data_IF_376848682643
#
_entry.id   IF_376848682643
#
_cell.length_a   1.000
_cell.length_b   1.000
_cell.length_c   1.000
_cell.angle_alpha   90.00
_cell.angle_beta   90.00
_cell.angle_gamma   90.00
#
_symmetry.space_group_name_H-M   'P 1'
#
loop_
_entity.id
_entity.type
_entity.pdbx_description
1 polymer ?
#
# COMPACT_ATOMS: atom_id res chain seq x y z
N UNK A 1 -25.44 1.51 -2.04
CA UNK A 1 -25.08 0.88 -0.83
C UNK A 1 -23.08 -0.24 -1.13
N UNK A 2 -23.28 0.96 -0.12
CA UNK A 2 -21.43 0.39 0.17
C UNK A 2 -21.20 -1.82 0.15
N UNK A 3 -20.50 -2.24 -1.01
CA UNK A 3 -20.48 -3.31 -0.74
C UNK A 3 -19.63 -3.54 0.46
N UNK A 4 -19.85 -4.31 1.45
CA UNK A 4 -19.04 -4.37 2.69
C UNK A 4 -18.01 -5.73 2.64
N UNK A 5 -17.01 -5.70 3.06
CA UNK A 5 -16.37 -7.42 2.63
C UNK A 5 -16.64 -8.76 3.51
N UNK A 6 -17.97 -8.32 3.72
CA UNK A 6 -19.04 -9.15 4.66
C UNK A 6 -19.24 -10.39 3.21
N UNK A 7 -19.51 -10.22 1.94
CA UNK A 7 -20.00 -10.15 0.94
C UNK A 7 -18.94 -10.77 -0.31
N UNK A 8 -17.57 -10.78 0.30
CA UNK A 8 -16.43 -11.16 -1.18
C UNK A 8 -15.97 -12.28 -0.28
N UNK A 9 -15.89 -12.94 1.04
CA UNK A 9 -15.21 -13.75 1.26
C UNK A 9 -16.33 -15.42 1.42
N UNK A 10 -17.30 -15.00 0.31
CA UNK A 10 -18.31 -16.62 0.87
C UNK A 10 -18.35 -16.88 -0.66
N UNK A 11 -17.65 -16.44 -1.74
CA UNK A 11 -17.29 -16.75 -2.93
C UNK A 11 -16.18 -17.77 -3.25
N UNK A 12 -15.04 -17.90 -2.89
CA UNK A 12 -13.83 -18.65 -2.98
C UNK A 12 -13.46 -20.26 -2.23
N UNK A 13 -14.11 -21.13 -2.45
CA UNK A 13 -12.99 -22.22 -1.21
C UNK A 13 -11.76 -22.21 -2.58
N UNK A 14 -11.03 -22.87 -1.73
CA UNK A 14 -9.59 -23.24 -1.47
C UNK A 14 -9.53 -24.23 -2.22
N UNK A 15 -8.83 -24.33 -3.36
CA UNK A 15 -8.52 -25.87 -3.61
C UNK A 15 -7.53 -26.59 -3.33
N UNK A 16 -7.79 -27.75 -3.29
CA UNK A 16 -6.79 -29.21 -2.63
C UNK A 16 -5.76 -29.25 -3.41
N UNK A 17 -4.84 -29.85 -3.00
CA UNK A 17 -3.16 -30.14 -3.62
C UNK A 17 -3.58 -31.05 -4.31
N UNK A 18 -3.37 -30.64 -5.87
CA UNK A 18 -3.09 -31.85 -7.21
C UNK A 18 -3.53 -31.46 -8.31
N UNK A 19 -4.10 -29.99 -8.25
CA UNK A 19 -4.88 -28.94 -9.88
C UNK A 19 -3.50 -27.86 -9.41
N UNK A 20 -2.99 -27.29 -10.50
CA UNK A 20 -2.16 -25.97 -11.30
C UNK A 20 -3.56 -25.21 -11.42
N UNK A 21 -3.85 -24.46 -10.21
CA UNK A 21 -5.07 -23.09 -10.47
C UNK A 21 -4.34 -22.19 -9.77
N UNK A 22 -3.96 -21.35 -10.85
CA UNK A 22 -3.78 -19.96 -10.87
C UNK A 22 -4.11 -19.64 -9.49
N UNK A 23 -3.23 -19.02 -8.97
CA UNK A 23 -3.71 -17.97 -7.50
C UNK A 23 -3.60 -16.08 -8.28
N UNK A 24 -4.61 -16.12 -8.25
CA UNK A 24 -4.28 -14.80 -8.96
C UNK A 24 -4.68 -14.05 -7.72
N UNK A 25 -3.32 -12.76 -7.57
CA UNK A 25 -3.35 -12.11 -6.60
C UNK A 25 -4.18 -10.64 -7.52
N UNK A 26 -5.35 -10.48 -6.77
CA UNK A 26 -6.70 -9.42 -7.57
C UNK A 26 -6.56 -8.79 -6.86
N UNK A 27 -5.15 -8.02 -5.85
CA UNK A 27 -5.55 -6.72 -5.21
C UNK A 27 -4.92 -5.59 -5.75
N UNK A 28 -5.11 -5.50 -7.18
CA UNK A 28 -4.74 -4.26 -7.62
C UNK A 28 -4.08 -3.07 -7.35
N UNK A 29 -2.67 -3.79 -6.73
CA UNK A 29 -2.06 -2.19 -5.93
C UNK A 29 -1.90 -1.72 -7.14
N UNK A 30 -1.58 -0.25 -6.66
CA UNK A 30 -1.63 0.86 -7.31
C UNK A 30 -0.95 1.58 -6.62
N UNK A 31 0.09 2.24 -7.06
CA UNK A 31 1.33 3.07 -6.28
C UNK A 31 1.53 4.33 -6.93
N UNK A 32 2.51 5.12 -6.71
CA UNK A 32 3.18 6.05 -7.42
C UNK A 32 4.46 5.84 -6.95
N UNK A 33 5.61 6.60 -8.54
CA UNK A 33 6.71 6.65 -8.15
C UNK A 33 7.66 7.98 -9.07
N UNK A 34 8.60 8.20 -8.49
CA UNK A 34 9.20 9.00 -9.54
C UNK A 34 10.19 8.28 -10.59
N UNK A 35 10.10 8.44 -11.64
CA UNK A 35 10.52 7.70 -12.80
C UNK A 35 11.50 8.79 -13.80
N UNK A 36 12.20 8.31 -14.54
CA UNK A 36 13.02 9.01 -15.72
C UNK A 36 12.42 8.94 -17.00
N UNK A 37 11.94 9.59 -17.82
CA UNK A 37 11.72 9.19 -19.07
C UNK A 37 13.06 9.17 -19.97
N UNK A 38 13.02 7.44 -21.09
CA UNK A 38 13.83 7.99 -21.39
C UNK A 38 14.01 7.80 -23.17
N UNK A 39 13.04 8.78 -23.51
CA UNK A 39 12.64 9.01 -24.66
C UNK A 39 11.67 7.57 -25.95
N UNK A 40 11.55 6.79 -24.94
CA UNK A 40 11.10 5.40 -25.95
C UNK A 40 10.38 5.03 -25.56
N UNK A 41 9.36 4.56 -27.10
CA UNK A 41 8.25 3.64 -26.94
C UNK A 41 7.96 2.95 -27.57
N UNK A 42 7.04 1.66 -27.87
CA UNK A 42 7.35 1.08 -28.50
C UNK A 42 5.77 -0.10 -28.74
N UNK A 43 5.18 -0.61 -29.43
CA UNK A 43 4.32 -1.68 -29.50
C UNK A 43 4.48 -2.28 -28.30
N UNK A 44 3.40 -2.97 -27.64
CA UNK A 44 3.03 -4.12 -26.59
C UNK A 44 4.02 -5.43 -27.08
N UNK A 45 4.52 -6.17 -26.72
CA UNK A 45 5.60 -7.32 -26.86
C UNK A 45 4.37 -8.27 -26.66
N UNK A 46 4.51 -9.26 -27.75
CA UNK A 46 3.44 -10.35 -27.96
C UNK A 46 3.25 -11.21 -26.71
N UNK A 47 3.92 -11.23 -25.95
CA UNK A 47 3.89 -12.00 -24.41
C UNK A 47 3.53 -10.75 -23.65
N UNK A 48 3.31 -10.27 -23.37
CA UNK A 48 2.77 -9.58 -22.87
C UNK A 48 1.59 -8.96 -22.89
N UNK A 49 1.02 -8.59 -24.24
CA UNK A 49 -0.14 -8.62 -25.56
C UNK A 49 -1.16 -9.96 -24.91
N UNK A 50 -0.48 -11.27 -25.51
CA UNK A 50 -0.99 -12.56 -24.77
C UNK A 50 -1.33 -12.59 -22.91
N UNK A 51 -0.80 -12.09 -22.54
CA UNK A 51 -1.25 -11.76 -20.65
C UNK A 51 -2.22 -10.81 -20.68
N UNK A 52 -2.40 -9.63 -21.62
CA UNK A 52 -3.39 -9.15 -21.08
C UNK A 52 -4.66 -9.24 -21.95
N UNK A 53 -4.81 -9.80 -22.76
CA UNK A 53 -5.59 -10.67 -23.62
C UNK A 53 -6.31 -11.74 -22.28
N UNK A 54 -5.37 -12.53 -21.86
CA UNK A 54 -5.82 -13.25 -20.83
C UNK A 54 -6.75 -13.18 -19.63
N UNK A 55 -5.93 -11.70 -19.41
CA UNK A 55 -6.68 -10.60 -18.05
C UNK A 55 -8.17 -10.03 -18.64
N UNK A 56 -8.23 -9.85 -19.67
CA UNK A 56 -9.15 -9.14 -20.34
C UNK A 56 -10.32 -10.77 -20.40
N UNK A 57 -10.08 -11.90 -20.95
CA UNK A 57 -10.84 -12.98 -21.05
C UNK A 57 -11.55 -13.65 -19.74
N UNK A 58 -10.53 -13.41 -18.54
CA UNK A 58 -10.61 -13.66 -17.22
C UNK A 58 -11.01 -13.05 -16.70
N UNK A 59 -12.40 -11.89 -16.99
CA UNK A 59 -13.31 -10.92 -16.79
C UNK A 59 -12.95 -10.38 -15.58
N UNK A 60 -11.65 -10.43 -15.30
CA UNK A 60 -10.99 -10.12 -13.92
C UNK A 60 -11.31 -8.18 -13.42
N UNK A 61 -11.24 -7.15 -14.51
CA UNK A 61 -10.78 -5.94 -14.57
C UNK A 61 -12.29 -5.62 -15.04
N UNK A 62 -13.56 -5.61 -15.46
CA UNK A 62 -15.15 -5.03 -15.97
C UNK A 62 -14.28 -3.87 -16.86
N UNK A 63 -13.06 -4.37 -17.20
CA UNK A 63 -12.26 -2.99 -17.97
C UNK A 63 -11.12 -3.68 -18.89
N UNK A 64 -11.12 -2.72 -20.05
CA UNK A 64 -11.12 -3.67 -21.30
C UNK A 64 -8.83 -3.45 -21.21
N UNK A 65 -8.47 -4.35 -20.45
CA UNK A 65 -7.22 -3.96 -20.45
C UNK A 65 -6.12 -3.92 -22.15
N UNK A 66 -7.00 -4.12 -22.99
CA UNK A 66 -6.73 -3.42 -24.43
C UNK A 66 -6.08 -2.75 -24.95
N UNK A 67 -6.46 -1.94 -23.89
CA UNK A 67 -5.87 0.01 -24.46
C UNK A 67 -4.61 -0.06 -23.42
N UNK A 68 -4.07 -0.38 -23.29
CA UNK A 68 -2.53 -0.78 -22.63
C UNK A 68 -1.78 -1.68 -23.86
N UNK A 69 -1.75 -0.95 -25.03
CA UNK A 69 -1.35 -1.62 -26.17
C UNK A 69 -0.01 -0.99 -26.62
N UNK A 70 0.88 -0.39 -25.81
CA UNK A 70 2.06 0.41 -26.44
C UNK A 70 2.97 0.64 -24.68
N UNK A 71 4.14 0.31 -25.04
CA UNK A 71 4.74 0.64 -23.84
C UNK A 71 6.07 1.71 -23.42
N UNK A 72 6.26 2.13 -22.48
CA UNK A 72 7.12 3.08 -22.82
C UNK A 72 8.27 3.01 -21.68
N UNK A 73 9.59 3.24 -21.97
CA UNK A 73 10.67 2.74 -21.29
C UNK A 73 11.05 4.00 -20.63
N UNK A 74 11.18 3.70 -19.38
CA UNK A 74 11.47 4.78 -18.07
C UNK A 74 12.57 3.85 -17.59
N UNK A 75 13.37 4.97 -16.76
CA UNK A 75 14.01 4.26 -15.69
C UNK A 75 14.02 5.00 -14.21
N UNK A 76 13.89 4.01 -13.26
CA UNK A 76 13.44 4.17 -11.99
C UNK A 76 14.62 4.61 -11.39
N UNK A 77 14.44 5.10 -10.20
CA UNK A 77 15.11 5.87 -8.86
C UNK A 77 16.51 4.61 -8.79
N UNK A 78 17.07 4.17 -9.24
CA UNK A 78 17.86 2.15 -8.74
C UNK A 78 18.55 2.68 -9.72
N UNK A 79 18.12 3.48 -11.12
CA UNK A 79 18.82 3.29 -12.55
C UNK A 79 18.74 1.90 -13.25
N UNK A 80 17.83 1.31 -12.79
CA UNK A 80 17.16 0.22 -13.78
C UNK A 80 16.08 0.51 -14.97
N UNK A 81 16.15 0.02 -15.97
CA UNK A 81 15.50 0.38 -17.09
C UNK A 81 14.10 -0.38 -17.21
N UNK A 82 13.16 -0.15 -17.44
CA UNK A 82 12.03 -0.72 -17.53
C UNK A 82 10.23 -0.56 -18.58
N UNK A 83 10.25 -1.42 -19.14
CA UNK A 83 9.31 -1.52 -20.20
C UNK A 83 8.49 -1.17 -19.55
N UNK A 84 7.15 -0.56 -19.75
CA UNK A 84 5.78 -0.62 -18.92
C UNK A 84 5.04 -0.11 -19.70
N UNK A 85 3.91 -1.40 -19.80
CA UNK A 85 2.63 -1.01 -20.54
C UNK A 85 1.81 0.23 -20.05
N UNK A 86 1.38 1.08 -21.04
CA UNK A 86 0.59 2.29 -21.11
C UNK A 86 -0.51 2.61 -22.70
N UNK A 87 -1.85 3.20 -22.01
CA UNK A 87 -2.22 3.42 -23.36
C UNK A 87 -1.29 4.61 -24.36
N UNK A 88 -1.25 4.67 -25.79
CA UNK A 88 -1.25 5.58 -26.48
C UNK A 88 -1.61 6.93 -26.32
N UNK A 89 -2.58 6.83 -25.92
CA UNK A 89 -2.40 8.63 -25.16
C UNK A 89 -1.77 9.16 -24.16
N UNK A 90 -1.66 8.49 -23.11
CA UNK A 90 -0.84 8.37 -22.12
C UNK A 90 0.58 8.79 -22.70
N UNK A 91 1.38 8.03 -23.11
CA UNK A 91 2.27 8.08 -24.03
C UNK A 91 2.75 8.96 -25.06
N UNK A 92 1.63 9.78 -26.10
CA UNK A 92 1.74 11.14 -26.92
C UNK A 92 1.61 12.48 -25.60
N UNK A 93 1.39 11.92 -24.46
CA UNK A 93 1.21 13.39 -23.47
C UNK A 93 2.82 12.95 -22.60
N UNK A 94 3.16 12.02 -22.54
CA UNK A 94 4.82 12.06 -22.02
C UNK A 94 5.75 12.74 -23.03
N UNK A 95 5.75 12.28 -24.42
CA UNK A 95 6.28 12.66 -25.48
C UNK A 95 6.24 14.09 -25.85
N UNK A 96 5.32 14.77 -25.60
CA UNK A 96 4.60 16.31 -25.83
C UNK A 96 5.21 17.11 -24.38
N UNK A 97 5.20 16.50 -23.36
CA UNK A 97 5.32 17.21 -22.37
C UNK A 97 7.25 16.83 -21.37
N UNK A 98 7.27 16.06 -21.91
CA UNK A 98 8.48 15.44 -21.10
C UNK A 98 9.84 15.00 -21.69
N UNK A 99 10.74 16.39 -21.38
CA UNK A 99 11.81 15.66 -22.18
C UNK A 99 12.58 14.75 -22.06
N UNK A 100 13.67 14.16 -22.95
CA UNK A 100 14.43 12.74 -22.43
C UNK A 100 15.09 13.10 -21.30
N UNK A 101 15.34 12.41 -20.44
CA UNK A 101 16.21 12.13 -19.17
C UNK A 101 15.23 13.22 -17.87
N UNK A 102 14.11 13.60 -18.38
CA UNK A 102 13.31 14.51 -17.71
C UNK A 102 12.44 13.36 -16.48
N UNK A 103 12.85 13.89 -14.63
CA UNK A 103 12.03 13.01 -13.99
C UNK A 103 10.43 13.04 -14.25
N UNK A 104 9.26 12.56 -14.02
CA UNK A 104 8.06 12.70 -13.59
C UNK A 104 7.05 11.79 -12.48
N UNK A 105 6.57 12.34 -12.32
CA UNK A 105 5.70 11.10 -11.29
C UNK A 105 4.81 10.40 -12.14
N UNK A 106 5.01 8.85 -12.11
CA UNK A 106 4.16 7.85 -12.47
C UNK A 106 3.21 7.19 -11.47
N UNK A 107 1.96 7.13 -12.12
CA UNK A 107 1.06 6.20 -11.29
C UNK A 107 1.24 4.82 -11.35
N UNK A 108 0.95 3.60 -11.09
CA UNK A 108 1.30 1.90 -11.78
C UNK A 108 -0.01 1.88 -11.20
N UNK A 109 -0.47 0.86 -11.82
CA UNK A 109 -1.14 -0.33 -10.93
C UNK A 109 -0.64 -1.46 -11.23
N UNK A 110 -0.20 -2.61 -10.42
CA UNK A 110 0.62 -4.02 -10.49
C UNK A 110 -0.74 -4.95 -10.62
N UNK A 111 -0.36 -5.70 -11.37
CA UNK A 111 -1.29 -6.91 -11.82
C UNK A 111 -0.41 -8.33 -11.38
N UNK A 112 -0.97 -8.74 -10.17
CA UNK A 112 -0.18 -10.02 -9.58
C UNK A 112 -0.74 -11.30 -10.15
N UNK A 113 -1.01 -11.66 -11.20
CA UNK A 113 -1.56 -13.02 -11.70
C UNK A 113 -0.82 -13.56 -12.35
N UNK A 114 0.61 -14.21 -12.87
CA UNK A 114 0.95 -14.83 -13.72
C UNK A 114 1.80 -16.17 -12.98
N UNK A 115 1.84 -17.39 -14.03
CA UNK A 115 2.45 -18.86 -13.26
C UNK A 115 3.72 -18.83 -13.28
N UNK A 116 4.70 -17.49 -13.44
CA UNK A 116 6.11 -17.63 -12.65
C UNK A 116 6.56 -16.22 -12.51
N UNK A 117 7.48 -15.73 -12.15
CA UNK A 117 8.25 -14.71 -11.38
C UNK A 117 8.14 -13.07 -13.17
N UNK A 118 8.28 -13.93 -14.51
CA UNK A 118 8.74 -13.55 -15.49
C UNK A 118 7.33 -12.69 -15.94
N UNK A 119 6.09 -12.81 -15.13
CA UNK A 119 5.01 -12.72 -16.28
C UNK A 119 4.07 -11.50 -15.34
N UNK A 120 4.92 -10.56 -14.16
CA UNK A 120 4.11 -9.92 -13.61
C UNK A 120 4.11 -8.39 -14.47
N UNK A 121 2.95 -8.03 -14.75
CA UNK A 121 2.27 -6.92 -14.98
C UNK A 121 2.21 -5.76 -14.56
N UNK A 122 3.19 -4.50 -14.53
CA UNK A 122 2.99 -3.83 -13.77
C UNK A 122 2.54 -2.75 -15.48
N UNK A 123 1.29 -1.73 -15.08
CA UNK A 123 1.22 -0.78 -16.32
C UNK A 123 1.13 0.51 -15.33
N UNK A 124 0.83 1.58 -16.53
CA UNK A 124 0.84 3.07 -16.11
C UNK A 124 -0.63 3.51 -16.50
N UNK A 125 -1.30 4.36 -15.20
CA UNK A 125 -2.20 4.15 -15.48
C UNK A 125 -2.78 5.65 -15.44
N UNK A 126 -1.46 6.52 -15.05
CA UNK A 126 -1.69 7.97 -14.62
C UNK A 126 -0.09 8.70 -14.66
N UNK A 127 -0.07 9.80 -15.17
CA UNK A 127 1.01 10.68 -14.80
C UNK A 127 0.88 11.69 -13.75
N UNK A 128 1.35 12.47 -13.06
CA UNK A 128 1.54 13.47 -13.16
C UNK A 128 2.95 14.55 -13.34
N UNK A 129 2.82 15.45 -14.19
CA UNK A 129 3.97 16.06 -14.23
C UNK A 129 4.56 17.47 -13.53
N UNK A 130 4.01 17.54 -12.36
CA UNK A 130 5.25 18.30 -11.41
C UNK A 130 5.38 16.98 -10.64
N UNK A 131 7.17 17.12 -10.61
CA UNK A 131 7.42 15.96 -10.09
C UNK A 131 7.39 16.56 -8.89
N UNK A 132 7.16 15.27 -7.76
CA UNK A 132 6.62 15.45 -6.60
C UNK A 132 7.52 14.49 -6.51
N UNK A 133 9.01 14.60 -5.81
CA UNK A 133 9.83 13.86 -5.39
C UNK A 133 9.11 13.11 -3.83
N UNK A 134 7.99 11.86 -4.50
CA UNK A 134 7.25 11.15 -3.73
C UNK A 134 8.62 10.65 -2.81
N UNK A 135 9.17 11.44 -1.37
CA UNK A 135 10.28 10.29 -0.86
C UNK A 135 9.83 8.73 -0.30
N UNK A 136 11.01 7.84 -1.05
CA UNK A 136 10.92 6.38 -0.79
C UNK A 136 9.38 5.82 0.48
N UNK A 137 9.81 6.86 1.83
CA UNK A 137 9.26 6.69 2.53
C UNK A 137 7.65 6.60 2.32
N UNK A 138 7.14 7.29 1.11
CA UNK A 138 5.93 7.61 1.10
C UNK A 138 4.74 7.13 0.09
N UNK A 139 5.10 5.98 -0.23
CA UNK A 139 3.96 5.43 -0.76
C UNK A 139 3.35 4.07 0.49
N UNK A 140 2.87 4.46 1.15
CA UNK A 140 1.90 4.14 2.18
C UNK A 140 2.70 2.40 2.78
N UNK A 141 3.66 3.04 3.57
CA UNK A 141 4.30 1.51 4.21
C UNK A 141 3.38 0.39 4.52
N UNK A 142 3.63 -0.79 4.09
CA UNK A 142 2.80 -2.00 4.85
C UNK A 142 3.93 -1.94 6.53
N UNK A 143 4.99 -1.16 6.65
CA UNK A 143 5.66 -1.50 7.76
C UNK A 143 5.82 -0.43 8.66
N UNK A 144 5.70 -0.86 10.01
CA UNK A 144 5.76 0.07 11.17
C UNK A 144 6.68 -0.18 12.25
N UNK A 145 7.47 0.89 12.57
CA UNK A 145 8.76 0.36 13.33
C UNK A 145 9.75 -0.95 12.88
N UNK A 146 9.65 -1.33 11.88
CA UNK A 146 9.90 -2.79 11.73
C UNK A 146 9.21 -3.87 11.71
N UNK A 147 7.79 -3.46 11.62
CA UNK A 147 6.34 -4.48 11.97
C UNK A 147 6.22 -4.25 10.56
N UNK A 148 6.01 -5.65 9.57
CA UNK A 148 5.31 -5.41 8.14
C UNK A 148 4.23 -6.48 8.24
N UNK A 149 2.72 -5.18 7.89
CA UNK A 149 1.89 -6.43 7.50
C UNK A 149 1.90 -7.73 6.49
N UNK A 150 1.60 -8.52 6.38
CA UNK A 150 1.39 -10.26 6.37
C UNK A 150 2.40 -10.91 6.59
N UNK A 151 3.50 -10.18 7.61
CA UNK A 151 4.41 -11.16 8.01
C UNK A 151 3.48 -12.34 8.79
N UNK A 152 4.13 -13.21 9.27
CA UNK A 152 4.07 -14.35 10.40
C UNK A 152 3.88 -13.77 11.57
N UNK A 153 2.83 -13.88 12.17
CA UNK A 153 2.74 -13.12 13.64
C UNK A 153 3.31 -13.62 14.33
N UNK A 154 3.62 -14.82 14.81
CA UNK A 154 4.49 -14.67 15.58
C UNK A 154 5.96 -14.56 15.52
N UNK A 155 6.54 -14.57 14.25
CA UNK A 155 7.77 -13.88 14.40
C UNK A 155 7.43 -11.46 14.79
N UNK A 156 6.89 -11.35 14.69
CA UNK A 156 6.47 -10.01 14.95
C UNK A 156 6.18 -10.23 16.38
N UNK A 157 5.64 -11.34 17.25
CA UNK A 157 5.67 -10.93 18.28
C UNK A 157 6.64 -11.23 19.02
N UNK A 158 7.63 -12.38 18.56
CA UNK A 158 9.14 -12.21 18.91
C UNK A 158 10.13 -11.12 18.86
N UNK A 159 9.88 -10.69 17.86
CA UNK A 159 10.17 -9.39 17.53
C UNK A 159 10.10 -8.23 18.40
N UNK A 160 9.01 -7.56 18.84
CA UNK A 160 8.35 -6.84 19.32
C UNK A 160 8.31 -7.79 21.11
N UNK A 161 8.85 -8.58 21.66
CA UNK A 161 9.43 -8.86 22.62
C UNK A 161 10.66 -8.41 22.78
N UNK A 162 11.29 -8.85 21.80
CA UNK A 162 13.22 -8.39 22.05
C UNK A 162 13.18 -6.90 21.92
N UNK A 163 12.75 -6.26 21.23
CA UNK A 163 12.49 -4.78 21.07
C UNK A 163 11.79 -3.93 22.75
N UNK A 164 10.52 -5.08 23.43
CA UNK A 164 9.98 -3.81 24.04
C UNK A 164 9.74 -4.27 24.96
N UNK A 165 10.22 -5.50 25.61
CA UNK A 165 9.78 -6.42 26.55
C UNK A 165 8.29 -7.47 26.31
N UNK A 166 7.71 -8.11 27.93
CA UNK A 166 6.22 -8.60 27.30
C UNK A 166 5.24 -7.75 27.38
N UNK A 167 4.17 -8.19 26.61
CA UNK A 167 3.03 -7.51 26.35
C UNK A 167 2.53 -6.83 27.43
N UNK A 168 2.03 -5.50 27.81
CA UNK A 168 1.06 -4.88 28.90
C UNK A 168 -0.03 -5.62 29.14
N UNK A 169 -0.66 -5.87 28.05
CA UNK A 169 -2.01 -6.25 27.83
C UNK A 169 -1.98 -7.43 26.19
N UNK A 170 -2.89 -8.54 26.82
CA UNK A 170 -3.31 -9.45 25.64
C UNK A 170 -4.08 -9.40 25.78
N UNK A 171 -5.78 -8.94 24.54
CA UNK A 171 -7.05 -8.99 24.12
C UNK A 171 -7.51 -9.73 23.09
N UNK A 172 -8.76 -10.27 23.16
CA UNK A 172 -9.02 -10.66 21.68
C UNK A 172 -10.75 -9.22 21.88
N UNK A 173 -10.20 -8.72 19.82
CA UNK A 173 -10.92 -7.43 19.95
C UNK A 173 -12.47 -8.35 19.42
N UNK A 174 -13.79 -7.85 18.84
CA UNK A 174 -14.75 -7.79 18.23
C UNK A 174 -14.94 -8.63 17.19
N UNK A 175 -13.91 -8.68 16.18
CA UNK A 175 -14.05 -9.81 15.03
C UNK A 175 -12.86 -11.02 15.46
N UNK A 176 -12.76 -11.41 17.25
CA UNK A 176 -11.97 -12.87 17.45
C UNK A 176 -10.37 -12.33 16.79
N UNK A 177 -9.78 -11.31 16.95
CA UNK A 177 -8.21 -10.89 16.92
C UNK A 177 -7.71 -11.00 18.14
N UNK A 178 -6.57 -11.50 18.05
CA UNK A 178 -5.54 -11.71 18.80
C UNK A 178 -4.89 -10.03 18.85
N UNK A 179 -5.07 -9.43 19.48
CA UNK A 179 -4.33 -7.98 20.15
C UNK A 179 -3.42 -7.94 21.07
N UNK A 180 -1.75 -8.13 20.67
CA UNK A 180 -0.70 -8.49 21.73
C UNK A 180 -0.50 -6.21 21.54
N UNK A 181 -0.33 -5.59 22.87
CA UNK A 181 0.02 -4.34 23.17
C UNK A 181 0.95 -4.49 24.09
N UNK A 182 2.19 -3.45 23.56
CA UNK A 182 3.59 -3.43 24.28
C UNK A 182 3.55 -2.10 24.48
N UNK A 183 4.10 -1.31 25.71
CA UNK A 183 4.42 -0.10 25.70
C UNK A 183 6.02 0.37 25.74
N UNK A 184 6.13 1.40 24.62
CA UNK A 184 6.98 1.78 24.11
C UNK A 184 7.54 3.18 24.89
N UNK A 185 6.75 3.48 25.92
CA UNK A 185 6.98 4.85 26.61
C UNK A 185 6.18 5.13 27.18
N UNK A 186 6.59 4.54 28.91
CA UNK A 186 5.56 4.89 29.98
C UNK A 186 4.75 5.91 30.03
N UNK A 187 5.95 7.25 30.27
CA UNK A 187 5.86 8.48 31.05
C UNK A 187 4.09 9.32 29.70
N UNK A 188 4.47 8.85 28.48
CA UNK A 188 3.61 9.15 27.29
C UNK A 188 2.28 8.40 27.18
N UNK A 189 2.55 7.42 27.59
CA UNK A 189 1.79 6.27 27.37
C UNK A 189 1.35 5.89 25.65
N UNK A 190 2.52 5.65 24.93
CA UNK A 190 3.01 5.39 24.13
C UNK A 190 2.90 3.82 24.13
N UNK A 191 2.36 3.30 23.24
CA UNK A 191 1.73 1.67 22.70
C UNK A 191 1.91 1.13 21.30
N UNK A 192 2.45 0.41 20.91
CA UNK A 192 2.40 -0.56 19.70
C UNK A 192 0.93 -1.49 20.04
N UNK A 193 -0.17 -1.95 18.80
CA UNK A 193 -0.82 -2.81 19.13
C UNK A 193 -0.24 -3.65 17.89
N UNK A 194 -0.26 -5.24 17.98
CA UNK A 194 0.19 -5.75 17.36
C UNK A 194 -1.12 -6.85 16.99
N UNK A 195 -1.81 -7.09 15.62
CA UNK A 195 -3.08 -7.87 15.42
C UNK A 195 -2.77 -8.36 14.65
N UNK A 196 -3.16 -9.92 14.42
CA UNK A 196 -3.45 -11.32 14.08
C UNK A 196 -4.49 -10.74 13.11
N UNK A 197 -4.73 -11.42 11.92
CA UNK A 197 -5.69 -11.63 10.97
C UNK A 197 -7.02 -12.09 10.94
N UNK A 198 -7.41 -12.53 12.59
CA UNK A 198 -8.73 -13.44 13.29
C UNK A 198 -8.49 -14.60 12.51
N UNK A 199 -9.49 -15.75 13.20
CA UNK A 199 -9.75 -17.42 12.89
C UNK A 199 -9.18 -18.21 12.08
N UNK A 200 -9.28 -17.57 10.79
CA UNK A 200 -9.04 -17.79 9.57
C UNK A 200 -7.37 -17.67 9.02
N UNK A 201 -7.07 -16.65 9.40
CA UNK A 201 -5.78 -15.98 9.47
C UNK A 201 -4.80 -15.99 10.98
N UNK A 202 -4.57 -16.47 11.60
CA UNK A 202 -4.63 -15.98 12.83
C UNK A 202 -2.80 -16.20 12.88
N UNK A 203 -1.99 -16.71 12.19
CA UNK A 203 -0.71 -16.89 11.61
C UNK A 203 0.08 -15.54 10.94
N UNK A 204 -1.19 -14.55 10.56
CA UNK A 204 -0.21 -13.10 9.70
C UNK A 204 -0.51 -11.97 10.69
N UNK A 205 0.44 -11.34 10.78
CA UNK A 205 -0.04 -9.98 11.21
C UNK A 205 -1.09 -9.05 10.32
N UNK A 206 -2.14 -8.33 10.64
CA UNK A 206 -3.39 -8.29 9.80
C UNK A 206 -3.16 -6.47 10.12
N UNK A 207 -2.70 -5.79 10.93
CA UNK A 207 -2.38 -4.28 11.54
C UNK A 207 -1.75 -3.88 12.42
N UNK A 208 -1.28 -2.94 12.35
CA UNK A 208 -0.27 -2.19 13.49
C UNK A 208 -0.89 -1.02 13.50
N UNK A 209 -1.04 -0.65 15.09
CA UNK A 209 -1.56 0.42 15.50
C UNK A 209 0.06 1.49 16.41
N UNK A 210 0.41 2.23 16.01
CA UNK A 210 0.71 3.23 17.28
C UNK A 210 0.34 4.14 18.05
N UNK A 211 -0.22 4.30 19.22
CA UNK A 211 -1.15 5.48 19.74
C UNK A 211 -0.06 5.88 21.05
N UNK A 212 -0.24 7.57 21.26
CA UNK A 212 -0.04 8.23 22.25
C UNK A 212 -0.92 8.73 23.27
N UNK A 213 -1.41 8.65 24.48
CA UNK A 213 -1.96 9.55 25.18
C UNK A 213 -1.55 10.58 25.89
N UNK A 214 -0.83 10.98 26.14
CA UNK A 214 -0.19 12.19 26.94
C UNK A 214 1.13 12.68 26.28
N UNK A 215 1.20 13.02 24.64
CA UNK A 215 1.28 12.93 23.85
C UNK A 215 3.15 13.52 24.01
N UNK A 216 3.42 12.42 23.39
CA UNK A 216 4.71 11.87 22.92
C UNK A 216 5.06 13.12 21.76
N UNK A 217 6.61 13.12 21.33
CA UNK A 217 6.78 13.54 20.47
C UNK A 217 7.72 12.48 19.88
N UNK A 218 7.49 11.58 20.03
CA UNK A 218 8.53 10.51 19.13
C UNK A 218 8.22 10.59 18.11
N UNK A 219 9.36 10.29 17.38
CA UNK A 219 9.22 9.93 15.38
C UNK A 219 9.21 8.51 15.46
N UNK A 220 7.74 8.74 14.50
CA UNK A 220 7.40 6.77 14.06
C UNK A 220 7.19 6.86 12.39
N UNK A 221 7.98 7.91 12.03
CA UNK A 221 8.54 7.56 10.35
C UNK A 221 9.28 8.43 10.32
N UNK A 222 9.97 8.42 9.31
CA UNK A 222 11.17 9.61 8.99
C UNK A 222 10.55 10.83 8.54
N UNK A 223 11.11 11.82 9.59
CA UNK A 223 9.89 13.29 9.23
C UNK A 223 8.93 13.22 9.78
N UNK A 224 8.08 12.45 10.39
CA UNK A 224 6.96 12.19 10.77
C UNK A 224 6.66 11.95 12.79
N UNK A 225 6.43 12.84 13.37
CA UNK A 225 6.46 12.81 14.77
C UNK A 225 4.80 12.66 15.33
N UNK A 226 4.52 11.89 16.42
CA UNK A 226 3.65 12.59 17.07
C UNK A 226 3.12 14.00 17.70
N UNK A 227 2.13 14.57 18.08
CA UNK A 227 1.90 15.60 17.80
C UNK A 227 2.35 16.80 16.56
N UNK A 228 2.23 16.09 14.99
CA UNK A 228 2.48 16.85 13.86
C UNK A 228 0.91 16.99 13.46
N UNK A 229 0.65 18.61 13.41
CA UNK A 229 -0.22 18.74 12.36
C UNK A 229 -0.68 18.21 11.11
N UNK A 230 -1.49 18.46 10.47
CA UNK A 230 -2.26 17.86 8.62
C UNK A 230 -1.14 18.30 7.81
N UNK A 231 -0.61 19.31 7.37
CA UNK A 231 0.20 20.01 6.55
C UNK A 231 1.62 19.17 6.55
N UNK A 232 1.94 18.87 8.72
CA UNK A 232 3.50 18.51 8.27
C UNK A 232 3.02 16.91 8.27
N UNK A 233 2.47 16.36 8.33
CA UNK A 233 1.54 14.77 7.78
C UNK A 233 1.82 15.05 6.28
N UNK A 234 1.23 15.48 5.42
CA UNK A 234 1.21 15.96 4.19
C UNK A 234 2.24 16.08 3.97
N UNK A 235 3.34 16.72 4.12
CA UNK A 235 4.50 17.30 3.75
C UNK A 235 5.62 16.06 3.83
N UNK A 236 5.25 15.40 5.37
CA UNK A 236 6.28 14.06 5.29
C UNK A 236 6.14 12.84 4.88
N UNK A 237 4.63 12.80 4.05
CA UNK A 237 3.71 11.86 2.92
C UNK A 237 4.30 12.63 1.86
N UNK A 238 4.58 13.39 1.40
CA UNK A 238 4.44 14.03 0.21
C UNK A 238 3.43 14.15 -0.14
N UNK A 239 2.27 13.71 0.09
CA UNK A 239 0.86 13.92 -0.69
C UNK A 239 -0.32 14.85 0.06
N UNK A 240 -1.50 15.23 -0.28
CA UNK A 240 -2.61 15.51 0.21
C UNK A 240 -3.35 14.20 0.97
N UNK A 241 -3.75 14.71 2.08
CA UNK A 241 -4.50 13.69 2.42
C UNK A 241 -6.47 13.89 3.01
N UNK A 242 -7.18 12.97 2.51
CA UNK A 242 -8.87 12.97 2.85
C UNK A 242 -8.54 13.31 4.36
N UNK A 243 -9.20 14.02 4.67
CA UNK A 243 -10.13 14.10 6.23
C UNK A 243 -11.51 13.35 5.91
N UNK A 244 -12.02 12.59 7.22
CA UNK A 244 -12.90 11.93 7.57
C UNK A 244 -12.91 12.75 8.95
N UNK A 245 -14.04 13.88 9.39
CA UNK A 245 -13.80 14.81 10.30
C UNK A 245 -14.94 13.46 11.96
N UNK A 246 -14.48 13.34 12.95
CA UNK A 246 -15.35 12.60 13.33
C UNK A 246 -15.25 13.40 14.76
N UNK A 247 -16.56 12.59 15.96
CA UNK A 247 -16.50 13.51 17.01
C UNK A 247 -15.66 13.22 18.21
N UNK A 248 -14.83 12.03 17.90
CA UNK A 248 -13.59 11.55 18.85
C UNK A 248 -12.14 11.95 18.06
N UNK A 249 -12.09 11.78 17.39
CA UNK A 249 -10.62 11.67 16.60
C UNK A 249 -11.27 12.51 15.26
N UNK A 250 -10.46 13.05 14.19
CA UNK A 250 -10.40 13.15 12.76
C UNK A 250 -9.13 12.13 11.93
N UNK A 251 -9.94 11.33 11.29
CA UNK A 251 -8.91 10.65 10.42
C UNK A 251 -8.54 10.83 9.00
N UNK A 252 -7.18 11.38 9.08
CA UNK A 252 -6.43 11.49 7.97
C UNK A 252 -6.20 9.77 6.66
N UNK A 253 -6.85 10.34 5.93
CA UNK A 253 -6.37 9.07 4.91
C UNK A 253 -6.03 9.25 3.70
N UNK A 254 -5.08 8.53 2.33
CA UNK A 254 -5.56 8.71 1.20
C UNK A 254 -6.14 7.08 0.42
N UNK A 255 -7.26 6.99 -0.38
CA UNK A 255 -8.02 6.40 -0.96
C UNK A 255 -7.26 4.77 -1.34
N UNK A 256 -6.33 4.81 -1.30
CA UNK A 256 -5.38 3.62 -2.03
C UNK A 256 -4.11 3.23 -1.03
N UNK A 257 -4.30 3.73 0.31
CA UNK A 257 -2.90 3.63 1.19
C UNK A 257 -4.18 2.62 2.39
N UNK A 258 -2.83 1.56 2.55
CA UNK A 258 -3.34 0.77 3.97
C UNK A 258 -3.19 1.80 5.42
N UNK A 259 -2.26 2.61 5.17
CA UNK A 259 -2.20 3.71 6.43
C UNK A 259 -3.36 4.28 6.73
N UNK A 260 -3.62 5.07 7.45
CA UNK A 260 -3.84 5.70 8.10
C UNK A 260 -3.92 6.82 9.59
N UNK A 261 -4.13 8.00 9.76
CA UNK A 261 -3.93 8.95 10.68
C UNK A 261 -4.41 9.35 11.60
N UNK A 262 -4.35 9.37 13.02
CA UNK A 262 -5.62 9.60 14.00
C UNK A 262 -5.31 11.10 14.47
N UNK A 263 -6.29 11.95 14.02
CA UNK A 263 -5.95 12.97 14.69
C UNK A 263 -6.92 13.79 16.37
N UNK A 264 -6.17 14.65 17.18
CA UNK A 264 -6.65 14.76 17.89
C UNK A 264 -6.49 16.29 18.58
N UNK A 265 -7.07 17.03 18.45
CA UNK A 265 -7.00 18.60 18.60
C UNK A 265 -6.19 18.73 17.51
N UNK A 266 -5.94 18.59 16.35
CA UNK A 266 -5.22 19.19 15.12
C UNK A 266 -3.98 18.39 15.48
N UNK A 267 -3.68 17.28 15.81
CA UNK A 267 -2.44 16.79 16.53
C UNK A 267 -2.41 15.09 15.86
N UNK A 268 -1.41 14.95 15.53
CA UNK A 268 -1.07 13.30 15.53
C UNK A 268 -1.21 12.86 16.58
N UNK A 269 -2.29 11.56 16.88
CA UNK A 269 -1.93 11.01 18.43
C UNK A 269 -1.64 9.24 17.96
N UNK A 270 -2.42 8.58 16.52
CA UNK A 270 -2.71 7.58 16.41
C UNK A 270 -2.12 7.19 14.70
N UNK A 271 -0.97 6.37 14.66
CA UNK A 271 -1.13 5.90 13.10
C UNK A 271 -1.44 4.41 13.12
N UNK A 272 -2.47 4.24 12.14
CA UNK A 272 -3.04 2.70 12.15
C UNK A 272 -2.47 2.08 10.81
N UNK A 273 -1.97 1.13 10.44
CA UNK A 273 -1.55 -0.25 8.73
C UNK A 273 -2.04 -0.89 9.42
N UNK A 274 -3.12 -1.35 8.15
CA UNK A 274 -4.16 -2.55 8.06
C UNK A 274 -3.81 -3.38 6.38
N UNK A 275 -4.01 -4.40 6.54
CA UNK A 275 -3.88 -5.06 4.83
C UNK A 275 -5.44 -4.17 4.39
N UNK A 276 -6.23 -4.11 4.47
CA UNK A 276 -7.29 -3.42 3.97
C UNK A 276 -7.86 -1.72 4.10
N UNK A 277 -7.27 -0.94 3.69
CA UNK A 277 -7.99 0.83 3.89
C UNK A 277 -9.16 1.40 4.37
N UNK A 278 -10.35 -0.21 4.37
CA UNK A 278 -11.81 0.58 4.23
C UNK A 278 -12.20 -0.32 5.44
N UNK A 279 -11.51 -0.34 6.51
CA UNK A 279 -11.69 -0.80 7.82
C UNK A 279 -12.07 -0.22 8.70
#
# INVERSE_FOLDING_TARGET
PLTTFKNFRQNVPLPELGESDIKMDMRLLRFSAVVRYRNSSRPLTESKQQTMNLLEATNVFHGKTSFFDHEILIQDELGRELWIPANEGLINRIDETIESDQEFTAGFTYLGCCYGAKDRILFMNRIDFEVQKIPRHTCYTDELLGFKIRSRFEDSLDLARDQFGEPVKTLKNEKAQRVFIFLLDAKTETAIYLRDGGPEFSEYLSSIQISTYQGSTMEVMPGLSFGSGEKEIESAIGRDLRIHRNKNADLLYYQLSPCTFEMREGKLFSIYVAEDPYY
#
